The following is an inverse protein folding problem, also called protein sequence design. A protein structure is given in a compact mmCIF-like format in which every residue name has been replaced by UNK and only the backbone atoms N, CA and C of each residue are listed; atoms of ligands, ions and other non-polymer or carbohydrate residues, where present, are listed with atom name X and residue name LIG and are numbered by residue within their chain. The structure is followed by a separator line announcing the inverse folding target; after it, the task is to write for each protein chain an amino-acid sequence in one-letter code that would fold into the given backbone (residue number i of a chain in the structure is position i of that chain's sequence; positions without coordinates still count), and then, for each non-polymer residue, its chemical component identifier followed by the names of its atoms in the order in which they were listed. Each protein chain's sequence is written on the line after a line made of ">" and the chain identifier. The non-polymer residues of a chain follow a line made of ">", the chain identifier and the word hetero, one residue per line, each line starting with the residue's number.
data_IF_197046737654
#
_entry.id   IF_197046737654
#
_cell.length_a   1.000
_cell.length_b   1.000
_cell.length_c   1.000
_cell.angle_alpha   90.00
_cell.angle_beta   90.00
_cell.angle_gamma   90.00
#
_symmetry.space_group_name_H-M   'P 1'
#
loop_
_entity.id
_entity.type
_entity.pdbx_description
1 polymer ?
#
# COMPACT_ATOMS: atom_id res chain seq x y z
N UNK A 1 -5.00 -3.90 16.28
CA UNK A 1 -6.16 -4.96 15.39
C UNK A 1 -7.38 -4.58 16.56
N UNK A 2 -7.05 -4.87 18.03
CA UNK A 2 -7.91 -4.83 18.80
C UNK A 2 -8.57 -3.15 19.25
N UNK A 3 -7.68 -2.38 19.18
CA UNK A 3 -8.07 -0.88 19.44
C UNK A 3 -8.58 -0.14 17.91
N UNK A 4 -8.90 -0.50 17.15
CA UNK A 4 -9.51 -0.37 15.91
C UNK A 4 -10.73 -0.76 15.91
N UNK A 5 -11.07 -2.06 15.90
CA UNK A 5 -12.33 -2.80 16.40
C UNK A 5 -13.25 -2.53 17.57
N UNK A 6 -12.10 -1.62 18.49
CA UNK A 6 -12.97 -1.04 19.55
C UNK A 6 -13.71 0.13 19.46
N UNK A 7 -12.97 0.95 18.36
CA UNK A 7 -13.13 2.19 17.80
C UNK A 7 -14.44 2.11 16.98
N UNK A 8 -14.50 1.28 16.37
CA UNK A 8 -15.02 1.26 14.80
C UNK A 8 -15.79 0.74 14.76
N UNK A 9 -17.09 -0.29 15.64
CA UNK A 9 -18.03 -1.07 15.11
C UNK A 9 -19.25 0.25 14.71
N UNK A 10 -19.56 0.64 14.49
CA UNK A 10 -20.44 1.99 13.85
C UNK A 10 -20.23 2.51 12.81
N UNK A 11 -18.98 3.21 12.88
CA UNK A 11 -19.10 3.94 11.15
C UNK A 11 -18.06 3.75 10.42
N UNK A 12 -17.03 2.08 10.47
CA UNK A 12 -16.18 1.77 9.79
C UNK A 12 -16.57 0.00 9.27
N UNK A 13 -17.28 -0.75 9.36
CA UNK A 13 -17.69 -1.35 8.72
C UNK A 13 -17.20 -1.37 7.23
N UNK A 14 -17.81 -0.24 6.36
CA UNK A 14 -17.86 -0.32 4.95
C UNK A 14 -16.21 0.03 4.58
N UNK A 15 -15.86 1.02 4.82
CA UNK A 15 -14.00 1.48 4.68
C UNK A 15 -13.00 0.54 5.11
N UNK A 16 -13.15 -0.26 6.60
CA UNK A 16 -12.21 -1.04 7.17
C UNK A 16 -11.96 -2.63 6.33
N UNK A 17 -12.44 -2.34 5.34
CA UNK A 17 -11.63 -3.49 4.64
C UNK A 17 -10.72 -2.49 3.15
N UNK A 18 -11.15 -1.33 3.10
CA UNK A 18 -9.81 -0.23 2.42
C UNK A 18 -9.06 -0.43 2.93
N UNK A 19 -8.96 0.17 4.17
CA UNK A 19 -8.17 0.59 5.53
C UNK A 19 -6.63 -1.29 6.01
N UNK A 20 -7.62 -2.10 5.67
CA UNK A 20 -6.82 -3.13 6.18
C UNK A 20 -7.14 -4.19 5.92
N UNK A 21 -7.45 -4.41 4.37
CA UNK A 21 -7.84 -5.87 3.36
C UNK A 21 -7.42 -5.54 1.96
N UNK A 22 -8.12 -4.40 1.29
CA UNK A 22 -7.27 -4.15 0.02
C UNK A 22 -6.03 -3.61 -0.12
N UNK A 23 -5.47 -2.88 0.91
CA UNK A 23 -4.10 -2.60 0.68
C UNK A 23 -3.28 -3.30 0.78
N UNK A 24 -3.47 -4.48 1.54
CA UNK A 24 -2.97 -6.00 1.73
C UNK A 24 -2.79 -6.72 0.65
N UNK A 25 -3.23 -6.66 -0.42
CA UNK A 25 -3.29 -7.27 -1.99
C UNK A 25 -1.53 -7.06 -2.25
N UNK A 26 -1.13 -6.04 -2.52
CA UNK A 26 0.07 -5.78 -3.01
C UNK A 26 0.97 -6.60 -1.93
N UNK A 27 0.82 -6.33 -0.56
CA UNK A 27 2.00 -7.52 0.07
C UNK A 27 2.02 -9.06 -0.16
N UNK A 28 1.05 -9.93 -0.75
CA UNK A 28 1.00 -10.72 -1.50
C UNK A 28 1.87 -11.12 -2.27
N UNK A 29 2.75 -10.53 -2.89
CA UNK A 29 3.64 -10.70 -4.43
C UNK A 29 4.68 -10.51 -3.59
N UNK A 30 4.40 -9.14 -2.54
CA UNK A 30 6.02 -8.56 -1.63
C UNK A 30 6.25 -10.35 -1.08
N UNK A 31 5.94 -10.65 -0.45
CA UNK A 31 6.25 -12.01 -0.01
C UNK A 31 7.01 -12.81 -0.76
N UNK A 32 6.52 -13.46 -1.84
CA UNK A 32 7.37 -13.70 -2.72
C UNK A 32 8.62 -13.44 -3.12
N UNK A 33 8.59 -11.89 -3.32
CA UNK A 33 10.04 -10.95 -4.02
C UNK A 33 10.79 -11.34 -2.83
N UNK A 34 10.37 -11.13 -1.41
CA UNK A 34 11.25 -10.99 0.37
C UNK A 34 11.79 -11.69 -0.01
N UNK A 35 11.52 -13.98 -0.36
CA UNK A 35 11.97 -15.01 -0.23
C UNK A 35 13.05 -15.21 -0.91
N UNK A 36 13.01 -14.41 -2.58
CA UNK A 36 13.84 -14.53 -3.16
C UNK A 36 14.88 -12.83 -3.10
N UNK A 37 14.81 -12.88 -2.03
CA UNK A 37 15.45 -11.16 -1.74
C UNK A 37 17.37 -11.76 -1.72
N UNK A 38 18.03 -10.39 -2.25
CA UNK A 38 19.48 -11.37 -2.44
C UNK A 38 20.09 -11.52 -0.57
N UNK A 39 19.84 -11.02 0.32
CA UNK A 39 19.85 -11.41 1.59
C UNK A 39 20.01 -12.95 1.91
N UNK A 40 19.08 -13.73 1.00
CA UNK A 40 18.83 -15.56 1.32
C UNK A 40 19.72 -15.89 -0.48
N UNK A 41 21.13 -15.63 0.14
CA UNK A 41 22.09 -16.51 -1.04
C UNK A 41 21.23 -17.71 -1.39
N UNK A 42 20.79 -18.59 -0.75
CA UNK A 42 20.54 -19.97 -0.93
C UNK A 42 19.15 -20.01 -1.67
N UNK A 43 18.24 -19.86 -1.57
CA UNK A 43 17.02 -19.06 -2.47
C UNK A 43 17.39 -18.37 -3.54
N UNK A 44 18.26 -17.47 -3.39
CA UNK A 44 18.85 -16.59 -5.73
C UNK A 44 19.59 -16.98 -6.10
N UNK A 45 20.52 -18.28 -5.06
CA UNK A 45 21.26 -19.69 -6.29
C UNK A 45 20.24 -19.90 -6.95
N UNK A 46 19.32 -20.72 -5.78
CA UNK A 46 17.67 -21.67 -6.53
C UNK A 46 17.14 -21.39 -7.74
N UNK A 47 16.86 -19.51 -7.65
CA UNK A 47 15.82 -18.94 -8.67
C UNK A 47 17.18 -19.07 -9.87
N UNK A 48 18.56 -19.04 -10.15
CA UNK A 48 19.42 -18.79 -11.00
C UNK A 48 19.59 -20.07 -11.96
N UNK A 49 19.58 -21.39 -10.54
CA UNK A 49 19.61 -22.44 -11.55
C UNK A 49 18.04 -23.14 -11.99
N UNK A 50 17.38 -22.43 -12.07
CA UNK A 50 15.85 -22.66 -12.53
C UNK A 50 15.29 -21.65 -13.35
N UNK A 51 15.03 -21.40 -14.52
CA UNK A 51 14.17 -20.79 -15.18
C UNK A 51 12.82 -20.39 -15.04
N UNK A 52 12.41 -21.58 -14.53
CA UNK A 52 11.02 -21.55 -13.83
C UNK A 52 10.84 -20.60 -12.56
N UNK A 53 11.56 -20.93 -11.78
CA UNK A 53 11.96 -20.22 -10.20
C UNK A 53 11.97 -18.50 -10.54
N UNK A 54 12.98 -18.29 -11.38
CA UNK A 54 13.34 -16.76 -11.86
C UNK A 54 12.21 -16.11 -12.43
N UNK A 55 11.54 -16.85 -13.69
CA UNK A 55 9.97 -16.53 -14.14
C UNK A 55 9.11 -15.66 -13.21
N UNK A 56 8.81 -16.70 -12.13
CA UNK A 56 7.98 -16.62 -11.41
C UNK A 56 8.59 -15.31 -10.66
N UNK A 57 9.58 -15.54 -9.96
CA UNK A 57 10.53 -14.24 -9.26
C UNK A 57 10.16 -12.71 -9.82
N UNK A 58 10.77 -12.98 -11.25
CA UNK A 58 10.21 -11.21 -11.79
C UNK A 58 8.74 -11.12 -12.10
N UNK A 59 8.31 -11.92 -12.18
CA UNK A 59 6.40 -12.23 -12.40
C UNK A 59 5.41 -11.41 -11.10
N UNK A 60 6.64 -11.93 -9.98
CA UNK A 60 6.10 -11.48 -8.70
C UNK A 60 6.30 -9.79 -8.90
N UNK A 61 7.55 -9.60 -9.03
CA UNK A 61 8.11 -8.23 -9.07
C UNK A 61 7.38 -7.41 -9.76
N UNK A 62 7.16 -7.84 -10.99
CA UNK A 62 6.07 -6.92 -11.59
C UNK A 62 4.74 -7.28 -11.28
N UNK A 63 3.85 -7.66 -10.48
CA UNK A 63 2.75 -8.03 -10.51
C UNK A 63 3.12 -6.96 -8.95
N UNK A 64 3.77 -7.35 -7.99
CA UNK A 64 3.96 -6.55 -7.31
C UNK A 64 3.97 -4.96 -7.57
N UNK A 65 4.71 -4.35 -8.37
CA UNK A 65 5.12 -3.16 -8.83
C UNK A 65 3.23 -2.38 -9.83
N UNK A 66 2.81 -3.67 -10.09
CA UNK A 66 1.58 -3.09 -10.62
C UNK A 66 0.77 -2.86 -9.22
N UNK A 67 0.63 -3.78 -8.46
CA UNK A 67 -0.37 -3.87 -7.53
C UNK A 67 -0.11 -2.58 -6.24
N UNK A 68 0.51 -2.44 -6.59
CA UNK A 68 0.97 -1.43 -5.12
C UNK A 68 1.20 0.00 -5.80
N UNK A 69 1.41 0.32 -7.27
CA UNK A 69 0.64 1.20 -7.70
C UNK A 69 -0.54 1.74 -8.09
N UNK A 70 -1.38 0.79 -8.39
CA UNK A 70 -2.76 0.83 -8.40
C UNK A 70 -3.51 0.98 -7.20
N UNK A 71 -3.27 -0.32 -6.13
CA UNK A 71 -4.02 -0.19 -5.31
C UNK A 71 -3.32 0.79 -4.10
N UNK A 72 -2.17 0.96 -3.74
CA UNK A 72 -1.60 1.78 -2.35
C UNK A 72 -1.52 3.33 -3.33
N UNK A 73 -0.96 3.64 -3.90
CA UNK A 73 -0.66 4.74 -4.54
C UNK A 73 -1.30 5.26 -5.18
N UNK A 74 -2.87 4.74 -6.12
CA UNK A 74 -4.07 5.52 -6.37
C UNK A 74 -5.02 5.02 -5.89
N UNK A 75 -5.56 4.08 -5.93
CA UNK A 75 -6.85 4.10 -5.35
C UNK A 75 -7.15 4.20 -3.57
N UNK A 76 -5.83 4.10 -2.89
CA UNK A 76 -6.06 4.24 -1.01
C UNK A 76 -5.80 5.74 -1.23
N UNK A 77 -5.21 6.71 -2.08
CA UNK A 77 -5.60 8.30 -1.95
C UNK A 77 -6.52 8.35 -2.10
N UNK A 78 -7.04 7.95 -3.34
CA UNK A 78 -8.59 8.57 -3.67
C UNK A 78 -9.75 7.92 -3.00
N UNK A 79 -9.68 7.13 -2.55
CA UNK A 79 -10.74 6.87 -0.93
C UNK A 79 -10.56 7.73 0.15
N UNK A 80 -9.23 7.91 0.35
CA UNK A 80 -9.13 8.51 1.82
C UNK A 80 -9.26 10.61 1.12
N UNK A 81 -8.78 10.94 -0.13
CA UNK A 81 -9.25 11.82 -0.01
C UNK A 81 -11.28 12.42 -0.58
N UNK A 82 -11.42 11.24 -1.57
CA UNK A 82 -12.85 11.75 -1.76
C UNK A 82 -14.04 11.22 -0.77
N UNK A 83 -14.05 10.33 0.02
CA UNK A 83 -14.82 9.79 0.83
C UNK A 83 -13.97 9.75 2.06
N UNK A 84 -13.33 9.49 3.21
CA UNK A 84 -12.76 9.19 4.22
C UNK A 84 -12.92 10.50 5.02
N UNK A 85 -11.97 11.61 3.97
CA UNK A 85 -12.07 13.13 4.46
C UNK A 85 -13.33 13.86 4.65
N UNK A 86 -14.22 13.78 3.10
CA UNK A 86 -15.10 14.27 3.50
C UNK A 86 -16.70 13.58 4.36
N UNK A 87 -16.74 12.49 4.49
CA UNK A 87 -17.45 12.24 5.28
C UNK A 87 -17.37 12.09 6.81
N UNK A 88 -15.91 12.22 7.61
CA UNK A 88 -15.44 12.31 8.52
C UNK A 88 -15.67 13.78 8.83
N UNK A 89 -15.49 14.94 7.83
CA UNK A 89 -15.73 16.20 8.02
C UNK A 89 -17.34 16.44 8.21
N UNK A 90 -17.79 15.58 7.38
CA UNK A 90 -19.25 15.81 7.68
C UNK A 90 -20.16 15.37 8.91
N UNK A 91 -19.39 14.42 9.13
CA UNK A 91 -20.24 13.94 10.54
C UNK A 91 -18.95 14.48 11.61
N UNK A 92 -18.27 15.64 11.64
CA UNK A 92 -17.34 16.39 12.61
C UNK A 92 -18.50 17.32 12.68
N UNK A 93 -18.92 18.20 11.59
CA UNK A 93 -19.72 19.53 11.54
C UNK A 93 -21.15 19.08 12.03
N UNK A 94 -21.44 18.15 12.36
CA UNK A 94 -22.73 17.59 13.21
C UNK A 94 -22.76 18.07 14.59
N UNK A 95 -23.97 19.02 14.94
CA UNK A 95 -23.79 19.11 16.86
C UNK A 95 -23.63 17.73 17.27
N UNK A 96 -22.96 18.00 18.38
CA UNK A 96 -22.44 16.68 19.18
C UNK A 96 -23.36 15.85 19.76
N UNK A 97 -24.95 16.21 19.90
CA UNK A 97 -26.27 15.51 19.77
C UNK A 97 -26.59 14.55 18.79
N UNK A 98 -26.04 14.83 17.92
CA UNK A 98 -26.81 14.13 16.27
C UNK A 98 -25.33 13.38 15.89
N UNK A 99 -24.55 13.05 16.48
CA UNK A 99 -23.00 12.65 16.06
C UNK A 99 -23.14 11.17 15.81
N UNK A 100 -24.40 10.39 15.94
CA UNK A 100 -24.75 8.91 16.19
C UNK A 100 -23.39 8.16 17.24
N UNK A 101 -23.33 8.45 18.30
CA UNK A 101 -22.46 8.04 19.39
C UNK A 101 -20.54 8.09 18.30
N UNK A 102 -20.66 8.67 17.67
CA UNK A 102 -19.22 8.75 16.84
C UNK A 102 -17.91 9.64 17.71
N UNK A 103 -16.96 8.76 17.66
CA UNK A 103 -16.17 9.34 18.75
C UNK A 103 -15.46 10.31 18.12
N UNK A 104 -15.41 11.05 18.58
CA UNK A 104 -14.29 12.57 18.14
C UNK A 104 -13.19 12.33 18.13
N UNK A 105 -12.27 11.44 19.05
CA UNK A 105 -10.85 11.53 18.27
C UNK A 105 -11.20 10.23 17.17
N UNK A 106 -12.17 9.12 16.77
CA UNK A 106 -11.98 8.58 15.68
C UNK A 106 -12.08 9.37 14.64
N UNK A 107 -13.09 10.66 14.41
CA UNK A 107 -12.89 11.28 13.38
C UNK A 107 -12.26 12.30 12.89
N UNK A 108 -10.67 12.08 13.96
CA UNK A 108 -10.13 13.24 14.14
C UNK A 108 -8.90 11.98 13.48
N UNK A 109 -8.61 11.00 14.16
CA UNK A 109 -7.39 10.18 14.37
C UNK A 109 -7.34 9.61 12.89
N UNK A 110 -8.15 8.85 12.17
CA UNK A 110 -8.40 8.26 10.89
C UNK A 110 -8.27 9.25 9.72
N UNK A 111 -9.06 10.15 9.52
CA UNK A 111 -8.53 10.92 8.14
C UNK A 111 -7.36 11.52 8.03
N UNK A 112 -6.67 11.61 9.42
CA UNK A 112 -5.21 12.17 9.81
C UNK A 112 -4.31 11.36 9.50
N UNK A 113 -4.83 10.05 9.98
CA UNK A 113 -3.37 8.57 9.81
C UNK A 113 -3.85 7.99 8.45
N UNK A 114 -4.93 8.10 7.67
CA UNK A 114 -5.36 8.22 6.46
C UNK A 114 -4.11 8.97 5.10
N UNK A 115 -4.77 10.51 5.58
CA UNK A 115 -3.44 11.19 4.68
C UNK A 115 -1.70 10.95 4.66
N UNK A 116 -1.01 10.46 5.88
CA UNK A 116 0.04 10.21 6.13
C UNK A 116 0.42 8.83 5.78
N UNK A 117 -0.55 8.00 5.87
CA UNK A 117 -0.67 7.08 4.98
C UNK A 117 -0.40 6.76 3.48
N UNK A 118 -1.16 7.84 2.97
CA UNK A 118 -1.43 8.10 1.47
C UNK A 118 -0.25 8.73 1.31
N UNK A 119 0.43 9.57 1.84
CA UNK A 119 1.61 10.37 1.49
C UNK A 119 3.19 9.55 1.54
N UNK A 120 3.01 8.07 2.80
CA UNK A 120 4.05 7.65 3.17
C UNK A 120 3.44 6.15 1.89
N UNK A 121 2.74 6.15 1.33
CA UNK A 121 2.70 5.31 -0.29
C UNK A 121 3.11 5.79 -1.27
N UNK A 122 2.64 7.29 -1.72
CA UNK A 122 3.29 7.60 -2.56
C UNK A 122 5.17 7.81 -2.95
N UNK A 123 5.13 8.32 -1.29
CA UNK A 123 6.65 8.09 -1.06
C UNK A 123 7.38 6.64 -1.97
N UNK A 124 6.93 5.75 -1.24
CA UNK A 124 7.47 4.03 -1.95
C UNK A 124 6.96 4.08 -3.14
N UNK A 125 6.09 4.84 -4.22
CA UNK A 125 5.84 4.64 -5.29
C UNK A 125 6.32 5.39 -5.57
N UNK A 126 6.74 6.69 -5.29
CA UNK A 126 8.44 6.78 -6.28
C UNK A 126 9.81 6.32 -6.13
N UNK A 127 9.70 5.42 -5.06
CA UNK A 127 10.85 4.46 -5.01
C UNK A 127 10.80 3.19 -6.63
N UNK A 128 9.63 2.76 -6.46
CA UNK A 128 9.27 1.78 -7.14
C UNK A 128 9.35 2.00 -8.82
N UNK A 129 8.99 3.02 -8.86
CA UNK A 129 8.64 3.93 -10.63
C UNK A 129 10.11 4.35 -10.36
N UNK A 130 11.43 4.91 -9.83
CA UNK A 130 12.42 5.07 -10.02
C UNK A 130 12.98 3.54 -10.53
N UNK A 131 13.00 2.89 -9.47
CA UNK A 131 13.36 0.85 -9.92
C UNK A 131 13.14 0.82 -11.80
N UNK A 132 11.74 1.23 -12.01
CA UNK A 132 11.13 0.48 -12.92
C UNK A 132 12.08 1.62 -14.37
N UNK A 133 12.45 2.78 -14.05
CA UNK A 133 12.40 3.60 -14.93
C UNK A 133 14.20 3.17 -15.24
N UNK A 134 15.03 2.59 -14.15
CA UNK A 134 15.95 2.28 -14.60
C UNK A 134 15.96 1.48 -14.94
N UNK A 135 14.90 0.28 -15.04
CA UNK A 135 14.89 -1.13 -16.22
C UNK A 135 14.50 -0.61 -17.71
N UNK A 136 13.95 0.18 -17.55
CA UNK A 136 13.61 0.76 -19.18
C UNK A 136 14.90 1.63 -19.65
N UNK A 137 15.37 2.61 -18.70
CA UNK A 137 16.59 3.20 -19.19
C UNK A 137 17.68 2.54 -20.12
N UNK A 138 17.86 2.94 -21.36
CA UNK A 138 18.61 2.48 -22.51
C UNK A 138 20.65 2.21 -21.92
N UNK A 139 20.54 0.74 -21.59
CA UNK A 139 22.43 1.19 -21.12
C UNK A 139 23.11 1.88 -21.30
N UNK A 140 23.68 2.93 -20.44
CA UNK A 140 24.37 3.42 -20.45
C UNK A 140 25.58 2.96 -20.30
N UNK A 141 26.55 2.78 -21.64
CA UNK A 141 28.08 1.72 -21.93
C UNK A 141 28.53 1.81 -21.05
N UNK A 142 29.50 1.11 -20.72
CA UNK A 142 30.38 0.33 -20.13
C UNK A 142 31.65 1.56 -19.98
N UNK A 143 31.82 2.01 -18.65
CA UNK A 143 33.35 2.76 -18.72
C UNK A 143 34.38 1.28 -18.73
N UNK A 144 34.51 1.09 -20.12
CA UNK A 144 36.58 0.78 -20.33
C UNK A 144 36.87 1.57 -19.88
N UNK A 145 38.20 1.87 -18.64
CA UNK A 145 39.27 2.37 -18.08
C UNK A 145 40.03 1.26 -17.52
#
# INVERSE_FOLDING_TARGET
>A
MLLVAMAGQTTYSYYGCCFFGVIELSGIPLVVVDLFHPKHKQWTQLAHSNSAIEAVNNGARALFAALYMLVRAFYFPYVVFTQVLPDAWAVYSLPAAERASASTFALLFIPTFGVLFSLLQWYWASLIARQVAKLLAPDHKPKHQ
#
